data_IF_574909983964
#
_entry.id   IF_574909983964
#
_cell.length_a   1.000
_cell.length_b   1.000
_cell.length_c   1.000
_cell.angle_alpha   90.00
_cell.angle_beta   90.00
_cell.angle_gamma   90.00
#
_symmetry.space_group_name_H-M   'P 1'
#
loop_
_entity.id
_entity.type
_entity.pdbx_description
1 polymer ?
#
# COMPACT_ATOMS: atom_id res chain seq x y z
N UNK A 1 70.66 -15.76 1.00
CA UNK A 1 71.00 -15.90 0.12
C UNK A 1 69.97 -15.61 -0.87
N UNK A 2 69.57 -14.26 -1.29
CA UNK A 2 70.70 -13.84 -2.80
C UNK A 2 69.74 -13.87 -3.68
N UNK A 3 69.02 -13.33 -4.26
CA UNK A 3 68.74 -12.25 -4.99
C UNK A 3 68.74 -13.22 -6.59
N UNK A 4 67.55 -13.42 -7.13
CA UNK A 4 67.70 -13.41 -8.65
C UNK A 4 66.52 -12.71 -9.17
N UNK A 5 66.29 -11.49 -9.88
CA UNK A 5 65.74 -10.56 -11.08
C UNK A 5 63.92 -11.91 -11.10
N UNK A 6 62.81 -10.65 -11.56
CA UNK A 6 63.37 -9.58 -12.55
C UNK A 6 62.32 -8.25 -12.12
N UNK A 7 62.94 -6.96 -12.06
CA UNK A 7 62.59 -5.67 -11.66
C UNK A 7 62.91 -5.35 -13.77
N UNK A 8 61.98 -4.32 -13.62
CA UNK A 8 62.03 -3.50 -15.18
C UNK A 8 61.05 -3.70 -16.37
N UNK A 9 60.26 -3.62 -15.84
CA UNK A 9 60.12 -2.79 -17.38
C UNK A 9 58.93 -1.33 -16.95
N UNK A 10 59.66 -0.42 -16.96
CA UNK A 10 58.87 1.11 -16.76
C UNK A 10 57.48 1.39 -17.84
N UNK A 11 56.65 1.77 -17.14
CA UNK A 11 55.96 3.28 -17.47
C UNK A 11 55.21 3.53 -17.38
N UNK A 12 53.98 4.41 -16.31
CA UNK A 12 52.97 5.31 -16.98
C UNK A 12 51.63 4.64 -16.82
N UNK A 13 51.22 5.12 -15.46
CA UNK A 13 50.18 6.02 -15.24
C UNK A 13 50.17 5.87 -13.25
N UNK A 14 50.09 6.94 -12.98
CA UNK A 14 49.22 7.21 -11.58
C UNK A 14 48.01 7.77 -12.05
N UNK A 15 46.72 7.05 -11.34
CA UNK A 15 45.89 7.49 -11.27
C UNK A 15 45.43 6.49 -9.49
N UNK A 16 44.74 7.27 -8.65
CA UNK A 16 44.88 7.06 -7.10
C UNK A 16 42.98 7.12 -7.26
N UNK A 17 42.78 5.68 -7.09
CA UNK A 17 41.29 5.12 -7.05
C UNK A 17 41.06 4.48 -5.43
N UNK A 18 40.51 5.51 -4.97
CA UNK A 18 40.48 4.76 -3.16
C UNK A 18 39.54 3.68 -3.60
N UNK A 19 39.26 2.13 -3.46
CA UNK A 19 38.12 1.57 -3.43
C UNK A 19 38.20 1.16 -2.03
N UNK A 20 38.05 2.06 -1.02
CA UNK A 20 37.30 1.84 0.08
C UNK A 20 35.83 1.64 -0.52
N UNK A 21 35.66 0.10 -0.34
CA UNK A 21 34.24 0.04 -0.57
C UNK A 21 33.17 -0.91 0.53
N UNK A 22 33.40 0.23 1.81
CA UNK A 22 32.33 -0.08 2.52
C UNK A 22 31.11 -0.47 2.03
N UNK A 23 30.60 -1.86 3.09
CA UNK A 23 29.13 -2.14 2.88
C UNK A 23 28.50 -0.94 3.55
N UNK A 24 27.24 -0.77 2.93
CA UNK A 24 26.14 0.08 3.15
C UNK A 24 25.63 -0.96 4.72
N UNK A 25 25.92 -0.15 5.64
CA UNK A 25 25.28 -0.96 6.78
C UNK A 25 24.05 -0.47 6.69
N UNK A 26 22.97 -1.57 6.15
CA UNK A 26 21.66 -1.53 5.97
C UNK A 26 21.24 -1.09 7.38
N UNK A 27 20.76 -0.22 7.45
CA UNK A 27 20.41 0.84 8.79
C UNK A 27 18.97 -0.24 8.20
N UNK A 28 18.82 -1.01 9.34
CA UNK A 28 17.24 -1.45 9.50
C UNK A 28 16.91 -0.70 10.61
N UNK A 29 16.41 0.24 9.89
CA UNK A 29 15.39 1.20 10.41
C UNK A 29 13.94 0.87 10.41
N UNK A 30 14.12 -0.02 12.03
CA UNK A 30 12.41 -0.54 11.96
C UNK A 30 11.90 0.60 12.41
N UNK A 31 11.14 1.49 10.93
CA UNK A 31 10.35 2.76 11.41
C UNK A 31 8.97 2.20 11.98
N UNK A 32 8.45 1.87 13.07
CA UNK A 32 7.60 2.04 13.93
C UNK A 32 6.68 3.16 13.19
N UNK A 33 6.58 3.24 12.20
CA UNK A 33 5.42 4.15 11.23
C UNK A 33 3.72 3.40 12.20
N UNK A 34 3.59 4.10 13.02
CA UNK A 34 2.36 4.16 13.06
C UNK A 34 2.18 5.40 12.23
N UNK A 35 1.52 5.19 10.85
CA UNK A 35 0.96 5.55 10.28
C UNK A 35 -0.32 5.04 10.57
N UNK A 36 -0.93 6.41 11.04
CA UNK A 36 -2.69 6.36 11.13
C UNK A 36 -2.91 5.85 9.57
N UNK A 37 -3.05 4.75 9.55
CA UNK A 37 -3.46 3.96 8.53
C UNK A 37 -4.61 4.76 7.91
N UNK A 38 -4.89 5.77 6.99
CA UNK A 38 -6.00 6.32 6.13
C UNK A 38 -7.15 4.80 5.85
N UNK A 39 -7.93 4.38 6.48
CA UNK A 39 -8.71 3.23 6.52
C UNK A 39 -9.35 3.63 5.05
N UNK A 40 -9.39 5.05 4.49
CA UNK A 40 -9.96 5.31 3.23
C UNK A 40 -8.80 5.03 2.03
N UNK A 41 -7.31 4.89 2.40
CA UNK A 41 -6.51 4.55 1.20
C UNK A 41 -6.37 3.86 0.22
N UNK A 42 -6.57 3.96 -0.66
CA UNK A 42 -6.37 2.92 -1.60
C UNK A 42 -5.90 2.04 -2.36
N UNK A 43 -5.16 0.93 -0.63
CA UNK A 43 -3.96 0.50 -1.05
C UNK A 43 -4.55 -1.29 -0.04
N UNK A 44 -3.70 -2.18 -0.28
CA UNK A 44 -3.54 -3.27 0.85
C UNK A 44 -2.67 -2.90 1.83
N UNK A 45 -2.91 -3.16 2.86
CA UNK A 45 -2.36 -2.65 4.40
C UNK A 45 -1.60 -4.09 4.43
N UNK A 46 -2.44 -5.31 4.23
CA UNK A 46 -1.34 -6.26 4.37
C UNK A 46 -0.58 -7.37 3.20
N UNK A 47 0.67 -7.67 3.88
CA UNK A 47 1.39 -7.90 2.53
C UNK A 47 0.93 -9.29 2.14
N UNK A 48 -0.13 -10.03 2.53
CA UNK A 48 -0.41 -11.40 2.31
C UNK A 48 -1.93 -11.05 1.08
N UNK A 49 -2.46 -10.57 0.95
CA UNK A 49 -3.46 -10.12 0.25
C UNK A 49 -3.87 -10.64 -1.48
N UNK A 50 -2.89 -11.09 -1.97
CA UNK A 50 -2.78 -11.66 -3.00
C UNK A 50 -3.30 -12.98 -2.54
N UNK A 51 -3.00 -13.60 -1.40
CA UNK A 51 -2.63 -15.07 -1.16
C UNK A 51 -3.62 -15.46 -0.36
N UNK A 52 -4.68 -14.54 0.27
CA UNK A 52 -6.18 -14.86 0.78
C UNK A 52 -6.96 -13.99 0.10
N UNK A 53 -6.92 -13.52 -1.17
CA UNK A 53 -7.90 -13.08 -2.41
C UNK A 53 -8.92 -14.20 -2.36
N UNK A 54 -9.26 -14.94 -2.01
CA UNK A 54 -10.55 -16.07 -2.02
C UNK A 54 -11.34 -16.04 -0.87
N UNK A 55 -10.77 -14.99 -0.05
CA UNK A 55 -11.34 -15.02 1.18
C UNK A 55 -12.49 -13.58 1.00
N UNK A 56 -11.93 -12.84 -0.31
CA UNK A 56 -12.92 -11.50 -0.72
C UNK A 56 -14.18 -11.91 -0.55
N UNK A 57 -14.60 -13.22 -1.15
CA UNK A 57 -15.71 -13.88 -1.48
C UNK A 57 -16.85 -14.41 -0.19
N UNK A 58 -16.15 -14.81 1.26
CA UNK A 58 -16.39 -15.17 2.34
C UNK A 58 -17.12 -13.94 3.05
N UNK A 59 -18.06 -13.63 3.23
CA UNK A 59 -19.45 -12.36 4.11
C UNK A 59 -18.19 -12.62 5.81
N UNK A 60 -17.70 -13.49 6.18
CA UNK A 60 -16.83 -13.62 7.24
C UNK A 60 -15.73 -12.64 7.82
N UNK A 61 -15.41 -12.43 6.65
CA UNK A 61 -13.90 -11.98 6.41
C UNK A 61 -14.03 -10.74 5.23
N UNK A 62 -15.18 -10.20 5.07
CA UNK A 62 -15.31 -8.67 4.40
C UNK A 62 -15.19 -7.66 4.71
N UNK A 63 -15.01 -7.52 6.22
CA UNK A 63 -15.04 -6.45 6.77
C UNK A 63 -13.14 -6.62 6.98
N UNK A 64 -12.32 -7.55 7.25
CA UNK A 64 -10.97 -7.89 7.46
C UNK A 64 -10.29 -7.45 6.24
N UNK A 65 -11.12 -7.98 4.95
CA UNK A 65 -10.57 -7.83 3.50
C UNK A 65 -10.88 -6.17 2.99
N UNK A 66 -11.98 -5.97 3.49
CA UNK A 66 -12.31 -4.26 3.26
C UNK A 66 -10.92 -3.42 4.25
N UNK A 67 -10.53 -3.84 5.64
CA UNK A 67 -9.78 -2.85 6.28
C UNK A 67 -8.06 -2.58 5.68
N UNK A 68 -7.88 -3.96 5.45
CA UNK A 68 -6.57 -4.85 5.00
C UNK A 68 -6.41 -5.14 3.43
N UNK A 69 -7.29 -5.45 2.61
CA UNK A 69 -6.76 -6.48 1.29
C UNK A 69 -7.89 -4.96 0.54
N UNK A 70 -8.13 -3.72 0.83
CA UNK A 70 -8.83 -3.09 0.10
C UNK A 70 -9.22 -3.21 -1.31
N UNK A 71 -7.64 -2.86 -1.90
CA UNK A 71 -7.06 -2.62 -3.32
C UNK A 71 -7.48 -4.12 -4.40
N UNK A 72 -7.33 -5.45 -3.58
CA UNK A 72 -7.04 -6.56 -3.73
C UNK A 72 -8.85 -7.18 -3.96
N UNK A 73 -9.62 -6.90 -2.59
CA UNK A 73 -10.74 -7.28 -2.67
C UNK A 73 -11.50 -6.65 -3.42
N UNK A 74 -11.48 -5.56 -3.49
CA UNK A 74 -12.40 -4.04 -3.65
C UNK A 74 -12.09 -3.46 -4.83
N UNK A 75 -10.97 -3.28 -5.34
CA UNK A 75 -10.42 -2.73 -6.73
C UNK A 75 -10.66 -1.15 -6.31
N UNK A 76 -10.73 -0.76 -4.82
CA UNK A 76 -11.00 0.60 -4.31
C UNK A 76 -12.07 0.98 -4.07
N UNK A 77 -13.05 0.15 -4.72
CA UNK A 77 -14.78 0.86 -4.60
C UNK A 77 -15.37 0.03 -3.40
N UNK A 78 -14.71 0.33 -1.64
CA UNK A 78 -15.58 -0.32 -1.08
C UNK A 78 -16.58 -0.64 -1.03
N UNK A 79 -17.18 -1.67 -0.93
CA UNK A 79 -18.82 -1.95 -0.60
C UNK A 79 -19.22 -1.01 -0.12
N UNK A 80 -20.75 -0.57 -0.13
CA UNK A 80 -21.27 0.64 0.06
C UNK A 80 -21.48 0.00 1.60
N UNK A 81 -21.47 1.08 2.53
CA UNK A 81 -21.52 0.69 4.19
C UNK A 81 -20.94 2.09 4.48
N UNK A 82 -21.17 2.19 5.90
CA UNK A 82 -21.01 3.07 6.68
C UNK A 82 -19.69 3.67 6.84
N UNK A 83 -19.17 5.04 6.39
CA UNK A 83 -17.31 4.99 6.28
C UNK A 83 -17.53 6.59 7.31
N UNK A 84 -16.32 6.36 8.28
CA UNK A 84 -16.41 6.84 9.33
C UNK A 84 -15.34 8.47 8.66
N UNK A 85 -15.14 8.39 7.50
CA UNK A 85 -14.43 9.94 7.06
C UNK A 85 -15.54 10.66 6.26
N UNK A 86 -16.83 10.14 6.23
CA UNK A 86 -18.16 11.75 5.74
C UNK A 86 -19.54 11.11 6.58
N UNK A 87 -20.32 11.60 7.04
CA UNK A 87 -21.25 11.32 7.64
C UNK A 87 -22.57 11.58 6.37
N UNK A 88 -23.19 10.32 6.75
CA UNK A 88 -25.16 11.23 5.75
C UNK A 88 -25.68 11.87 6.22
N UNK A 89 -26.23 12.46 5.64
CA UNK A 89 -27.26 13.82 6.01
C UNK A 89 -28.55 13.68 5.89
N UNK A 90 -28.83 12.11 5.58
CA UNK A 90 -30.03 11.18 5.76
C UNK A 90 -29.96 10.17 6.67
N UNK A 91 -30.76 9.78 7.35
CA UNK A 91 -30.63 8.22 8.42
C UNK A 91 -31.25 7.06 7.63
N UNK A 92 -32.05 7.34 6.64
CA UNK A 92 -32.47 6.66 5.98
C UNK A 92 -32.03 6.04 4.11
N UNK A 93 -31.06 5.87 4.28
CA UNK A 93 -29.99 5.55 3.33
C UNK A 93 -29.94 4.20 2.67
N UNK A 94 -30.06 3.09 2.13
CA UNK A 94 -29.80 2.57 1.97
C UNK A 94 -28.81 1.81 0.63
N UNK A 95 -27.64 0.39 1.04
CA UNK A 95 -26.50 0.45 0.74
C UNK A 95 -26.93 -0.42 -1.09
N UNK A 96 -28.14 -0.51 -0.78
CA UNK A 96 -28.43 -1.35 -2.79
C UNK A 96 -28.52 -0.38 -3.46
N UNK A 97 -28.81 0.96 -2.95
CA UNK A 97 -29.94 2.37 -3.77
C UNK A 97 -28.63 3.17 -4.36
N UNK A 98 -27.08 2.47 -3.93
CA UNK A 98 -26.22 3.01 -4.25
C UNK A 98 -25.52 3.45 -5.51
N UNK A 99 -25.93 2.33 -6.42
CA UNK A 99 -25.87 2.14 -7.51
C UNK A 99 -27.30 2.17 -8.52
N UNK A 100 -27.74 2.50 -8.17
CA UNK A 100 -29.29 2.52 -9.15
C UNK A 100 -29.28 3.82 -10.04
N UNK A 101 -29.23 3.72 -11.31
CA UNK A 101 -28.88 5.45 -12.25
C UNK A 101 -30.29 5.96 -11.55
N UNK A 102 -31.15 5.80 -11.25
CA UNK A 102 -32.11 6.69 -10.77
C UNK A 102 -32.16 7.55 -9.91
N UNK A 103 -30.99 7.11 -8.55
CA UNK A 103 -30.94 6.97 -7.37
C UNK A 103 -29.30 7.76 -6.90
N UNK A 104 -28.84 7.47 -8.02
CA UNK A 104 -27.65 7.76 -8.02
C UNK A 104 -27.18 9.31 -7.71
N UNK A 105 -27.59 10.54 -8.05
CA UNK A 105 -27.90 11.65 -8.27
C UNK A 105 -27.70 12.13 -6.64
N UNK A 106 -28.87 11.63 -5.69
CA UNK A 106 -29.67 11.72 -4.41
C UNK A 106 -28.54 11.14 -3.60
N UNK A 107 -28.18 10.04 -3.85
CA UNK A 107 -27.23 9.07 -2.50
C UNK A 107 -25.65 9.50 -3.00
N UNK A 108 -25.49 10.11 -3.71
CA UNK A 108 -23.72 10.97 -3.79
C UNK A 108 -24.08 11.95 -2.76
N UNK A 109 -25.02 12.51 -2.76
CA UNK A 109 -25.51 13.89 -2.42
C UNK A 109 -25.69 13.92 -0.78
N UNK A 110 -26.31 12.49 -0.10
CA UNK A 110 -26.83 12.56 0.84
C UNK A 110 -26.50 11.31 1.49
N UNK A 111 -26.09 10.51 0.93
CA UNK A 111 -25.59 8.85 1.57
C UNK A 111 -24.26 8.79 1.07
N UNK A 112 -23.19 9.70 1.10
CA UNK A 112 -21.83 9.79 0.69
C UNK A 112 -21.15 8.40 2.16
N UNK A 113 -21.73 8.28 2.74
CA UNK A 113 -21.01 7.60 4.20
C UNK A 113 -21.69 5.84 3.97
N UNK A 114 -23.19 5.89 3.88
CA UNK A 114 -23.69 4.44 3.01
C UNK A 114 -22.96 4.10 1.61
N UNK A 115 -23.03 4.68 0.71
CA UNK A 115 -22.42 4.56 -0.70
C UNK A 115 -20.50 4.73 -0.32
N UNK A 116 -20.20 4.83 0.93
CA UNK A 116 -18.68 4.75 0.62
C UNK A 116 -17.99 5.91 -0.54
N UNK A 117 -18.98 7.18 -0.89
CA UNK A 117 -18.38 8.12 -2.17
C UNK A 117 -18.03 9.07 -1.39
N UNK A 118 -17.17 8.93 0.20
CA UNK A 118 -16.49 10.31 0.68
C UNK A 118 -15.33 9.97 -0.49
#
# INVERSE_FOLDING_TARGET
MQFLKVALLLASFCVSSSLAVDPPAVVTTTTMGSTTADPNACTDLASNCAMIASFCLKPNYAATMLANCRKTCFQCNAPAGPNPACADLVTNCNVALCNIPVWAPLYESKCKSTCNRC
#
